data_IF_502970848562
#
_entry.id   IF_502970848562
#
_cell.length_a   1.000
_cell.length_b   1.000
_cell.length_c   1.000
_cell.angle_alpha   90.00
_cell.angle_beta   90.00
_cell.angle_gamma   90.00
#
_symmetry.space_group_name_H-M   'P 1'
#
loop_
_entity.id
_entity.type
_entity.pdbx_description
1 polymer ?
#
# COMPACT_ATOMS: atom_id res chain seq x y z
N UNK A 1 -8.68 -5.44 18.66
CA UNK A 1 -9.81 -6.40 17.79
C UNK A 1 -8.82 -6.85 16.27
N UNK A 2 -8.97 -7.83 16.12
CA UNK A 2 -8.21 -8.25 14.54
C UNK A 2 -8.79 -8.10 13.79
N UNK A 3 -8.31 -7.45 12.93
CA UNK A 3 -8.37 -7.14 11.71
C UNK A 3 -7.62 -7.56 10.30
N UNK A 4 -8.18 -7.89 9.57
CA UNK A 4 -7.90 -8.81 7.73
C UNK A 4 -8.30 -8.28 7.12
N UNK A 5 -6.91 -7.31 6.12
CA UNK A 5 -7.08 -7.19 4.66
C UNK A 5 -5.99 -7.20 3.68
N UNK A 6 -6.79 -7.36 2.75
CA UNK A 6 -5.99 -7.87 1.14
C UNK A 6 -5.94 -6.88 0.29
N UNK A 7 -4.51 -6.60 -0.90
CA UNK A 7 -4.85 -6.00 -1.31
C UNK A 7 -4.23 -6.27 -2.89
N UNK A 8 -4.63 -5.34 -3.70
CA UNK A 8 -3.93 -5.39 -5.25
C UNK A 8 -3.20 -4.11 -5.84
N UNK A 9 -1.81 -3.62 -6.31
CA UNK A 9 -1.36 -2.43 -6.48
C UNK A 9 -1.40 -1.97 -8.15
N UNK A 10 -1.61 -0.77 -8.19
CA UNK A 10 -2.12 -0.57 -9.45
C UNK A 10 -1.59 0.89 -9.59
N UNK A 11 -0.64 1.46 -10.86
CA UNK A 11 -0.95 3.37 -10.74
C UNK A 11 -1.93 3.96 -11.47
N UNK A 12 -2.41 4.57 -11.94
CA UNK A 12 -3.67 5.21 -13.03
C UNK A 12 -3.49 6.45 -13.29
N UNK A 13 -3.34 7.22 -14.79
CA UNK A 13 -3.69 8.11 -14.80
C UNK A 13 -4.90 8.34 -15.45
N UNK A 14 -5.72 9.69 -15.57
CA UNK A 14 -7.17 10.04 -15.86
C UNK A 14 -6.94 10.43 -17.09
N UNK A 15 -6.50 9.88 -18.45
CA UNK A 15 -7.11 10.16 -19.77
C UNK A 15 -7.07 9.01 -20.44
N UNK A 16 -7.90 8.83 -20.86
CA UNK A 16 -8.13 7.49 -21.91
C UNK A 16 -8.03 6.15 -21.90
N UNK A 17 -9.10 5.37 -22.28
CA UNK A 17 -8.59 4.03 -21.55
C UNK A 17 -7.64 3.70 -21.96
N UNK A 18 -6.96 2.52 -21.18
CA UNK A 18 -5.64 1.53 -21.48
C UNK A 18 -4.29 1.75 -22.03
N UNK A 19 -4.15 3.08 -21.60
CA UNK A 19 -2.70 3.22 -22.09
C UNK A 19 -1.35 3.65 -20.91
N UNK A 20 -1.65 4.47 -20.04
CA UNK A 20 -0.57 4.86 -18.82
C UNK A 20 -0.30 4.55 -17.62
N UNK A 21 -0.93 3.13 -17.24
CA UNK A 21 -0.71 2.51 -16.06
C UNK A 21 0.62 1.90 -16.12
N UNK A 22 1.01 1.93 -14.94
CA UNK A 22 2.20 1.08 -14.90
C UNK A 22 2.14 0.49 -13.68
N UNK A 23 2.18 -1.07 -13.64
CA UNK A 23 2.03 -2.03 -12.30
C UNK A 23 2.86 -2.00 -11.51
N UNK A 24 2.62 -1.80 -10.21
CA UNK A 24 3.95 -2.06 -9.29
C UNK A 24 3.69 -3.03 -9.17
N UNK A 25 2.89 -4.10 -8.58
CA UNK A 25 2.94 -5.13 -8.01
C UNK A 25 1.50 -6.13 -7.46
N UNK A 26 1.27 -7.23 -8.28
CA UNK A 26 0.28 -8.11 -8.46
C UNK A 26 0.36 -9.40 -7.37
N UNK A 27 1.07 -9.50 -6.74
CA UNK A 27 1.60 -10.26 -6.13
C UNK A 27 1.82 -11.58 -6.37
N UNK A 28 1.52 -11.84 -7.98
CA UNK A 28 2.25 -13.52 -8.65
C UNK A 28 3.71 -13.35 -8.65
N UNK A 29 4.34 -12.63 -8.84
CA UNK A 29 5.54 -12.53 -8.82
C UNK A 29 6.24 -10.84 -7.67
N UNK A 30 7.20 -11.33 -7.46
CA UNK A 30 7.61 -10.19 -6.67
C UNK A 30 8.93 -9.83 -7.95
N UNK A 31 8.39 -9.06 -8.66
CA UNK A 31 9.31 -8.05 -9.29
C UNK A 31 10.51 -6.89 -8.68
N UNK A 32 9.61 -6.07 -7.30
CA UNK A 32 10.66 -5.75 -6.55
C UNK A 32 11.92 -6.30 -5.63
N UNK A 33 12.56 -6.02 -6.00
CA UNK A 33 13.82 -6.43 -4.68
C UNK A 33 13.80 -5.65 -3.13
N UNK A 34 12.96 -4.73 -3.04
CA UNK A 34 12.48 -3.80 -2.29
C UNK A 34 11.50 -4.54 -0.64
N UNK A 35 11.22 -5.75 -1.58
CA UNK A 35 10.61 -6.26 -0.39
C UNK A 35 9.48 -6.05 0.01
N UNK A 36 8.53 -6.29 1.10
CA UNK A 36 7.36 -6.09 2.38
C UNK A 36 7.68 -7.08 3.00
N UNK A 37 7.75 -6.11 4.19
CA UNK A 37 7.61 -6.81 6.09
C UNK A 37 6.39 -6.06 6.62
N UNK A 38 6.16 -7.18 7.51
CA UNK A 38 5.64 -6.20 8.61
C UNK A 38 6.12 -5.11 9.51
N UNK A 39 5.46 -4.38 10.58
CA UNK A 39 6.13 -3.60 11.86
C UNK A 39 5.18 -3.43 12.62
N UNK A 40 5.62 -3.84 13.79
CA UNK A 40 4.78 -4.30 15.25
C UNK A 40 5.82 -3.61 16.62
N UNK A 41 4.69 -3.10 17.53
CA UNK A 41 5.26 -2.64 18.72
C UNK A 41 4.13 -3.52 19.66
N UNK A 42 4.69 -4.38 20.93
CA UNK A 42 3.62 -4.91 21.63
C UNK A 42 3.16 -3.33 22.69
N UNK A 43 2.15 -3.73 22.75
CA UNK A 43 0.97 -4.54 22.81
C UNK A 43 0.20 -4.99 21.40
N UNK A 44 0.76 -4.21 20.60
CA UNK A 44 0.10 -4.48 19.12
C UNK A 44 0.94 -5.34 18.38
N UNK A 45 0.32 -6.42 17.73
CA UNK A 45 1.00 -7.19 16.71
C UNK A 45 0.29 -7.25 15.31
N UNK A 46 1.22 -7.84 14.16
CA UNK A 46 0.99 -8.18 13.30
C UNK A 46 1.28 -9.64 12.55
N UNK A 47 0.95 -10.03 11.23
CA UNK A 47 1.19 -11.03 10.47
C UNK A 47 0.68 -10.69 9.18
N UNK A 48 1.71 -10.85 8.12
CA UNK A 48 1.60 -10.42 6.85
C UNK A 48 1.77 -12.24 6.00
N UNK A 49 1.15 -12.32 4.70
CA UNK A 49 0.97 -13.23 3.91
C UNK A 49 0.46 -13.39 2.84
N UNK A 50 1.24 -13.96 1.68
CA UNK A 50 1.03 -13.86 0.08
C UNK A 50 -0.51 -14.91 0.32
N UNK A 51 -1.29 -14.59 0.02
CA UNK A 51 -2.52 -15.78 -0.01
C UNK A 51 -3.20 -15.85 -1.80
N UNK A 52 -3.81 -16.99 -1.62
CA UNK A 52 -4.02 -17.52 -3.59
C UNK A 52 -5.93 -17.38 -2.88
N UNK A 53 -6.00 -17.32 -1.51
CA UNK A 53 -7.30 -17.68 -1.23
C UNK A 53 -8.53 -16.60 -1.47
N UNK A 54 -7.97 -15.61 -1.19
CA UNK A 54 -8.39 -14.10 -1.23
C UNK A 54 -7.93 -13.21 -2.04
N UNK A 55 -8.31 -13.02 -3.52
CA UNK A 55 -7.90 -12.57 -4.45
C UNK A 55 -8.68 -11.64 -5.15
N UNK A 56 -8.83 -10.56 -6.14
CA UNK A 56 -9.37 -9.48 -6.62
C UNK A 56 -9.75 -10.23 -8.34
N UNK A 57 -10.59 -10.23 -8.63
CA UNK A 57 -10.57 -10.87 -10.05
C UNK A 57 -11.29 -12.26 -10.34
N UNK A 58 -10.43 -12.85 -11.57
CA UNK A 58 -10.86 -14.75 -11.70
C UNK A 58 -9.45 -15.66 -10.92
N UNK A 59 -8.81 -14.69 -10.52
CA UNK A 59 -7.79 -15.56 -9.77
C UNK A 59 -6.47 -14.59 -9.33
N UNK A 60 -5.17 -15.29 -8.82
CA UNK A 60 -4.18 -14.51 -8.51
C UNK A 60 -4.26 -14.28 -6.98
N UNK A 61 -2.84 -13.58 -6.20
CA UNK A 61 -2.75 -13.77 -5.62
C UNK A 61 -3.02 -12.22 -4.54
N UNK A 62 -3.23 -12.03 -3.30
CA UNK A 62 -3.10 -10.73 -2.49
C UNK A 62 -2.23 -11.00 -1.65
N UNK A 63 -1.52 -9.55 -1.08
CA UNK A 63 -1.05 -9.58 0.33
C UNK A 63 -1.97 -9.17 1.68
N UNK A 64 -2.29 -10.51 2.30
CA UNK A 64 -3.30 -10.30 3.90
C UNK A 64 -2.50 -9.77 4.95
N UNK A 65 -3.17 -8.95 5.72
CA UNK A 65 -2.45 -8.34 6.66
C UNK A 65 -3.10 -8.56 7.99
N UNK A 66 -2.84 -9.18 8.89
CA UNK A 66 -3.36 -9.18 10.03
C UNK A 66 -3.12 -8.42 11.17
N UNK A 67 -3.91 -7.49 11.85
CA UNK A 67 -3.31 -6.41 12.46
C UNK A 67 -4.52 -6.53 14.13
N UNK A 68 -3.85 -6.97 14.80
CA UNK A 68 -4.27 -6.62 16.23
C UNK A 68 -3.46 -4.91 17.00
N UNK A 69 -4.51 -4.08 16.51
CA UNK A 69 -3.68 -2.78 17.22
C UNK A 69 -4.54 -2.66 18.88
N UNK A 70 -3.56 -1.89 19.50
CA UNK A 70 -3.98 -1.68 21.28
C UNK A 70 -3.83 -0.21 21.28
N UNK A 71 -3.90 0.05 22.35
CA UNK A 71 -3.84 1.45 22.63
C UNK A 71 -2.14 1.83 22.59
N UNK A 72 -1.36 1.60 23.53
CA UNK A 72 -0.10 1.54 23.57
C UNK A 72 1.07 1.40 22.28
N UNK A 73 0.27 -0.02 21.59
CA UNK A 73 1.54 0.05 20.68
C UNK A 73 1.49 -0.05 19.08
N UNK A 74 2.11 -0.14 18.11
CA UNK A 74 1.97 0.07 16.82
C UNK A 74 1.97 -0.84 15.97
N UNK A 75 1.41 -1.29 14.99
CA UNK A 75 1.64 -2.66 13.92
C UNK A 75 0.97 -2.20 12.50
N UNK A 76 1.80 -3.17 11.66
CA UNK A 76 0.87 -2.84 10.31
C UNK A 76 2.35 -3.22 9.25
N UNK A 77 1.89 -2.69 7.91
CA UNK A 77 2.78 -3.26 7.10
C UNK A 77 3.15 -2.27 5.94
N UNK A 78 4.67 -2.61 5.13
CA UNK A 78 5.36 -1.51 4.32
C UNK A 78 5.29 -2.55 2.91
N UNK A 79 5.21 -1.67 1.58
CA UNK A 79 5.42 -2.48 0.49
C UNK A 79 6.86 -1.43 -0.07
N UNK A 80 8.03 -2.23 -0.28
CA UNK A 80 9.22 -1.13 -1.08
C UNK A 80 8.77 -1.61 -2.67
N UNK A 81 8.78 -0.14 -3.33
CA UNK A 81 8.65 -0.09 -5.12
C UNK A 81 10.10 -0.41 -5.87
N UNK A 82 10.83 0.26 -5.02
CA UNK A 82 12.53 0.28 -5.48
C UNK A 82 13.29 -1.46 -6.11
N UNK A 83 13.96 -1.20 -6.99
CA UNK A 83 14.89 -2.50 -7.15
C UNK A 83 16.31 -1.75 -6.76
N UNK A 84 17.17 -3.01 -6.25
CA UNK A 84 18.40 -3.18 -6.51
C UNK A 84 19.13 -3.93 -7.49
N UNK A 85 19.72 -3.05 -8.36
CA UNK A 85 20.89 -3.68 -9.15
C UNK A 85 21.87 -3.16 -9.24
N UNK A 86 23.02 -4.04 -9.07
CA UNK A 86 24.22 -3.68 -8.90
C UNK A 86 24.69 -2.87 -7.66
N UNK A 87 24.19 -3.40 -6.46
CA UNK A 87 24.59 -2.51 -5.22
C UNK A 87 24.10 -0.86 -5.35
N UNK A 88 22.90 -0.41 -6.34
CA UNK A 88 22.20 0.74 -6.63
C UNK A 88 21.05 0.50 -6.51
N UNK A 89 20.59 1.30 -5.15
CA UNK A 89 18.76 1.31 -5.15
C UNK A 89 18.40 2.18 -6.43
N UNK A 90 17.41 1.47 -6.96
CA UNK A 90 16.47 2.50 -8.18
C UNK A 90 15.37 3.05 -7.81
N UNK A 91 14.78 3.96 -7.67
CA UNK A 91 12.91 4.65 -7.01
C UNK A 91 12.47 4.73 -8.56
N UNK A 92 11.10 4.51 -8.04
CA UNK A 92 10.19 4.50 -9.41
C UNK A 92 9.88 5.94 -9.41
N UNK A 93 9.27 6.54 -10.94
CA UNK A 93 9.78 7.70 -11.18
C UNK A 93 8.27 7.55 -11.65
N UNK A 94 7.53 8.28 -10.88
CA UNK A 94 5.62 8.14 -11.09
C UNK A 94 5.67 9.81 -10.99
N UNK A 95 6.33 10.70 -11.45
CA UNK A 95 5.67 12.27 -12.02
C UNK A 95 5.15 12.46 -12.98
N UNK A 96 5.09 11.19 -13.59
CA UNK A 96 3.49 11.27 -14.51
C UNK A 96 2.46 10.71 -14.51
N UNK A 97 1.98 10.42 -12.97
CA UNK A 97 0.98 9.82 -12.90
C UNK A 97 0.09 10.47 -12.16
N UNK A 98 -0.80 10.63 -12.61
CA UNK A 98 -1.87 11.35 -11.31
C UNK A 98 -1.98 10.63 -9.58
N UNK A 99 -2.35 9.02 -9.89
CA UNK A 99 -2.70 8.71 -8.68
C UNK A 99 -1.92 7.06 -8.65
N UNK A 100 -1.71 7.23 -7.03
CA UNK A 100 -1.22 5.39 -6.56
C UNK A 100 -2.55 4.64 -6.81
N UNK A 101 -3.26 3.86 -6.96
CA UNK A 101 -3.96 3.13 -6.86
C UNK A 101 -3.95 1.33 -6.06
N UNK A 102 -4.84 1.26 -5.08
CA UNK A 102 -5.00 -0.27 -4.81
C UNK A 102 -5.85 -0.56 -4.25
N UNK A 103 -6.47 -2.01 -5.16
CA UNK A 103 -7.68 -2.46 -4.25
C UNK A 103 -7.26 -2.71 -2.91
N UNK A 104 -8.85 -2.82 -1.90
CA UNK A 104 -8.83 -3.21 -0.67
C UNK A 104 -9.71 -4.20 -0.54
N UNK A 105 -9.90 -4.80 0.43
CA UNK A 105 -10.95 -5.61 0.99
C UNK A 105 -10.61 -5.80 2.49
N UNK A 106 -11.80 -5.57 3.55
CA UNK A 106 -11.78 -6.36 4.90
C UNK A 106 -12.48 -7.40 4.96
N UNK A 107 -11.97 -7.86 6.06
CA UNK A 107 -12.68 -9.13 6.38
C UNK A 107 -14.19 -9.09 6.87
N UNK A 108 -14.30 -7.48 7.92
CA UNK A 108 -15.32 -7.57 8.58
C UNK A 108 -15.82 -6.37 7.98
N UNK A 109 -15.51 -5.38 7.18
CA UNK A 109 -15.92 -4.38 6.75
C UNK A 109 -15.78 -3.12 8.11
N UNK A 110 -15.56 -1.77 7.92
CA UNK A 110 -15.16 -0.93 9.24
C UNK A 110 -13.72 -1.02 9.38
N UNK A 111 -13.22 -2.08 8.77
CA UNK A 111 -11.39 -1.69 9.39
C UNK A 111 -11.00 -0.01 9.03
N UNK A 112 -9.75 -0.23 10.33
CA UNK A 112 -9.36 1.11 10.12
C UNK A 112 -7.72 0.92 10.05
N UNK A 113 -7.03 1.70 9.33
CA UNK A 113 -6.00 2.04 8.53
C UNK A 113 -6.00 3.07 7.54
N UNK A 114 -4.46 3.77 8.53
CA UNK A 114 -3.76 5.10 7.30
C UNK A 114 -3.05 4.87 6.75
N UNK A 115 -3.10 5.19 5.21
CA UNK A 115 -2.32 5.26 4.29
C UNK A 115 -0.80 6.26 4.29
N UNK A 116 0.16 5.55 4.55
CA UNK A 116 1.35 6.67 3.81
C UNK A 116 2.10 6.05 2.71
N UNK A 117 3.00 6.87 1.99
CA UNK A 117 3.35 6.97 1.23
C UNK A 117 5.03 7.47 1.57
N UNK A 118 6.40 6.98 0.81
CA UNK A 118 7.53 7.21 1.17
C UNK A 118 8.49 7.22 -0.14
N UNK A 119 8.79 8.75 -0.66
CA UNK A 119 10.02 8.83 -1.37
C UNK A 119 11.45 8.49 -0.81
N UNK A 120 12.31 8.39 -2.20
CA UNK A 120 13.64 8.15 -1.42
C UNK A 120 14.04 8.81 -0.69
N UNK A 121 13.72 10.49 -0.05
CA UNK A 121 14.26 10.64 1.00
C UNK A 121 13.59 10.89 2.53
N UNK A 122 12.57 10.26 2.47
CA UNK A 122 11.79 9.60 3.49
C UNK A 122 12.26 7.94 3.31
N UNK A 123 12.28 7.37 2.39
CA UNK A 123 12.98 5.93 2.47
C UNK A 123 14.13 5.49 3.79
N UNK A 124 14.80 6.74 3.07
CA UNK A 124 16.37 6.72 4.31
C UNK A 124 16.22 6.87 5.25
N UNK A 125 15.42 7.20 5.52
CA UNK A 125 15.05 7.92 7.08
C UNK A 125 14.17 6.93 7.62
N UNK A 126 13.35 5.89 7.23
CA UNK A 126 12.81 4.87 7.33
C UNK A 126 11.60 5.43 7.85
N UNK A 127 11.37 6.26 7.44
CA UNK A 127 9.91 7.65 7.30
C UNK A 127 8.86 7.18 6.25
N UNK A 128 7.69 7.73 6.20
CA UNK A 128 6.42 8.19 5.56
C UNK A 128 5.52 8.80 5.42
N UNK A 129 5.26 9.76 4.96
CA UNK A 129 3.95 10.14 4.92
C UNK A 129 2.62 10.08 4.72
N UNK A 130 1.86 10.61 6.11
CA UNK A 130 0.66 9.87 6.04
C UNK A 130 -0.48 10.72 4.57
N UNK A 131 -1.15 9.89 3.40
CA UNK A 131 -2.05 10.59 2.88
C UNK A 131 -3.30 11.03 3.96
N UNK A 132 -4.23 11.68 2.89
CA UNK A 132 -5.23 12.14 4.03
C UNK A 132 -6.05 11.15 4.62
N UNK A 133 -7.13 11.01 5.59
CA UNK A 133 -8.17 10.15 6.23
C UNK A 133 -8.52 9.12 4.92
N UNK A 134 -8.72 7.76 4.94
CA UNK A 134 -8.60 6.98 3.97
C UNK A 134 -9.91 7.09 3.54
N UNK A 135 -11.20 7.69 4.78
CA UNK A 135 -12.81 8.18 4.30
C UNK A 135 -12.61 9.09 3.31
N UNK A 136 -11.66 9.87 3.07
CA UNK A 136 -11.29 10.80 1.87
C UNK A 136 -11.26 10.16 0.48
N UNK A 137 -11.00 8.46 0.32
CA UNK A 137 -10.90 7.97 -0.71
C UNK A 137 -11.77 7.03 -0.77
N UNK A 138 -12.68 6.57 0.03
CA UNK A 138 -13.59 5.38 0.47
C UNK A 138 -14.50 6.01 1.51
N UNK A 139 -15.77 6.86 1.21
CA UNK A 139 -16.51 7.32 1.89
C UNK A 139 -17.18 6.42 2.47
N UNK A 140 -17.42 5.28 2.21
CA UNK A 140 -17.95 4.03 3.19
C UNK A 140 -16.94 3.48 3.82
N UNK A 141 -15.59 3.53 4.02
CA UNK A 141 -14.94 2.99 4.65
C UNK A 141 -14.77 1.60 4.06
N UNK A 142 -13.80 1.09 4.48
CA UNK A 142 -13.23 -0.80 4.22
C UNK A 142 -14.41 -1.04 4.24
N UNK A 143 -14.79 -2.03 3.24
CA UNK A 143 -15.97 -3.12 3.05
C UNK A 143 -15.50 -4.43 2.97
N UNK A 144 -16.67 -5.33 2.88
CA UNK A 144 -16.33 -6.98 2.70
C UNK A 144 -16.27 -7.38 1.32
N UNK A 145 -16.27 -6.25 0.81
CA UNK A 145 -15.99 -6.00 -0.97
C UNK A 145 -15.06 -5.58 -1.52
N UNK A 146 -14.24 -5.80 -2.45
CA UNK A 146 -12.78 -5.43 -3.13
C UNK A 146 -13.48 -4.23 -3.02
N UNK A 147 -12.69 -3.19 -3.51
CA UNK A 147 -12.86 -1.46 -3.69
C UNK A 147 -11.23 -0.75 -4.05
N UNK A 148 -11.48 -0.33 -5.20
CA UNK A 148 -9.93 0.77 -5.67
C UNK A 148 -9.90 1.86 -4.55
N UNK A 149 -8.65 2.15 -4.01
CA UNK A 149 -8.25 3.35 -3.67
C UNK A 149 -7.58 4.27 -4.61
N UNK A 150 -8.23 5.16 -5.07
CA UNK A 150 -7.00 5.97 -5.69
C UNK A 150 -6.63 7.16 -4.85
N UNK A 151 -5.29 7.19 -4.57
CA UNK A 151 -5.08 8.59 -3.67
C UNK A 151 -4.28 9.61 -4.76
N UNK A 152 -4.68 10.17 -5.18
CA UNK A 152 -3.98 11.94 -5.51
C UNK A 152 -2.40 11.87 -5.18
N UNK A 153 -1.66 12.03 -5.70
CA UNK A 153 0.03 12.16 -5.57
C UNK A 153 0.10 13.73 -4.99
N UNK A 154 -0.56 14.62 -5.65
CA UNK A 154 -0.74 15.98 -5.22
C UNK A 154 -1.45 16.13 -3.82
N UNK A 155 -1.73 15.39 -3.29
CA UNK A 155 -2.50 15.29 -1.72
C UNK A 155 -0.88 15.04 -0.96
N UNK A 156 -0.10 14.65 -1.08
CA UNK A 156 1.05 14.78 -0.21
C UNK A 156 1.92 15.71 -0.24
N UNK A 157 1.66 16.02 0.99
CA UNK A 157 3.19 17.37 0.95
C UNK A 157 4.22 16.73 1.20
N UNK A 158 4.98 17.63 0.30
CA UNK A 158 6.64 17.16 0.36
C UNK A 158 7.16 16.09 0.25
N UNK A 159 6.10 15.82 -0.72
CA UNK A 159 6.52 14.29 -1.09
C UNK A 159 7.41 14.40 -2.86
N UNK A 160 7.97 13.75 -3.33
CA UNK A 160 9.12 13.54 -4.20
C UNK A 160 8.37 12.51 -5.20
N UNK A 161 7.25 12.74 -6.41
CA UNK A 161 6.58 11.86 -7.13
C UNK A 161 7.83 10.85 -8.05
N UNK A 162 8.93 12.14 -8.36
CA UNK A 162 10.30 11.14 -9.36
C UNK A 162 10.87 10.20 -8.79
N UNK A 163 11.15 9.66 -7.53
CA UNK A 163 11.34 8.77 -6.33
C UNK A 163 10.57 8.04 -5.55
N UNK A 164 9.09 7.51 -5.84
CA UNK A 164 8.42 6.87 -5.24
C UNK A 164 9.30 5.24 -4.72
N UNK A 165 8.93 5.31 -3.22
CA UNK A 165 9.89 4.10 -2.67
C UNK A 165 8.99 3.15 -1.90
N UNK A 166 7.93 3.93 -1.21
CA UNK A 166 7.38 2.63 -0.70
C UNK A 166 5.64 3.14 -0.51
N UNK A 167 5.10 1.97 -0.10
CA UNK A 167 3.61 1.76 0.48
C UNK A 167 3.69 1.11 1.80
N UNK A 168 2.84 1.98 2.91
CA UNK A 168 2.68 1.96 4.50
C UNK A 168 1.34 1.71 5.04
N UNK A 169 0.83 0.56 5.05
CA UNK A 169 -0.29 0.54 5.86
C UNK A 169 -0.36 0.09 7.83
N UNK A 170 -0.73 1.28 8.31
CA UNK A 170 -0.70 1.58 9.97
C UNK A 170 -1.64 1.60 10.01
N UNK A 171 -1.79 0.31 11.39
CA UNK A 171 -3.36 0.04 11.99
C UNK A 171 -3.55 1.07 13.08
N UNK A 172 -4.88 1.36 13.18
CA UNK A 172 -4.78 2.28 14.06
C UNK A 172 -5.95 2.11 15.05
#
# INVERSE_FOLDING_TARGET
>A
MKTILSFLLLLQCSLCAAQNTLPLWNFDSLDFKGGYNKFERAPSSSKIYLTDSVYHGAGGKSLQVIACKQTEGYCGAWINFFFIKRNQVRYIHAAEFNYISFYIKGAKGGEQVQIQLSDKSLSEREDSRPAKPLSTYLPQGITTVWQEVLIPLKDLERFDPSQLAGLTFNFT
#
